data_IF_631538587578
#
_entry.id   IF_631538587578
#
_cell.length_a   1.000
_cell.length_b   1.000
_cell.length_c   1.000
_cell.angle_alpha   90.00
_cell.angle_beta   90.00
_cell.angle_gamma   90.00
#
_symmetry.space_group_name_H-M   'P 1'
#
loop_
_entity.id
_entity.type
_entity.pdbx_description
1 polymer ?
#
# COMPACT_ATOMS: atom_id res chain seq x y z
N UNK A 1 12.44 -12.89 17.44
CA UNK A 1 11.87 -11.95 17.39
C UNK A 1 12.26 -10.50 16.77
N UNK A 2 11.56 -10.44 16.13
CA UNK A 2 10.98 -8.64 15.30
C UNK A 2 11.37 -7.61 15.70
N UNK A 3 12.19 -6.74 16.44
CA UNK A 3 11.99 -5.45 16.92
C UNK A 3 11.43 -4.29 15.92
N UNK A 4 11.30 -4.67 15.11
CA UNK A 4 10.79 -3.53 14.12
C UNK A 4 10.75 -4.44 12.33
N UNK A 5 9.28 -3.48 11.90
CA UNK A 5 9.17 -3.86 10.61
C UNK A 5 9.17 -2.29 9.64
N UNK A 6 10.16 -2.27 8.77
CA UNK A 6 9.72 -1.07 8.23
C UNK A 6 8.92 -1.44 6.85
N UNK A 7 7.75 -0.60 6.29
CA UNK A 7 7.55 -0.87 5.31
C UNK A 7 7.65 0.28 4.24
N UNK A 8 7.92 0.43 3.08
CA UNK A 8 8.33 1.73 1.77
C UNK A 8 6.94 1.78 1.00
N UNK A 9 6.11 3.01 0.59
CA UNK A 9 5.28 3.51 0.03
C UNK A 9 5.80 3.95 -1.43
N UNK A 10 5.36 3.80 -2.37
CA UNK A 10 6.18 4.23 -3.43
C UNK A 10 5.27 4.89 -4.59
N UNK A 11 4.52 5.63 -5.22
CA UNK A 11 3.92 6.03 -6.23
C UNK A 11 5.16 6.12 -7.22
N UNK A 12 5.27 5.34 -8.46
CA UNK A 12 6.26 4.96 -9.19
C UNK A 12 5.96 5.81 -10.84
N UNK A 13 4.84 6.28 -10.41
CA UNK A 13 4.15 7.11 -11.96
C UNK A 13 4.59 6.78 -13.53
N UNK A 14 4.28 5.36 -13.64
CA UNK A 14 4.70 4.54 -14.44
C UNK A 14 5.95 3.77 -14.67
N UNK A 15 5.91 2.20 -14.47
CA UNK A 15 7.29 1.58 -14.89
C UNK A 15 7.08 0.22 -16.14
N UNK A 16 5.93 0.93 -17.09
CA UNK A 16 5.96 -0.15 -18.07
C UNK A 16 6.62 -0.29 -19.28
N UNK A 17 7.46 0.75 -19.36
CA UNK A 17 8.78 0.61 -19.94
C UNK A 17 10.06 -0.06 -19.49
N UNK A 18 10.79 -0.94 -20.17
CA UNK A 18 11.73 -1.67 -19.38
C UNK A 18 13.33 -0.48 -18.82
N UNK A 19 13.77 0.21 -19.27
CA UNK A 19 14.14 1.16 -18.61
C UNK A 19 13.85 1.91 -17.52
N UNK A 20 12.80 1.81 -17.16
CA UNK A 20 12.20 2.36 -15.83
C UNK A 20 12.18 1.14 -15.01
N UNK A 21 11.71 0.18 -15.63
CA UNK A 21 11.72 -0.55 -14.62
C UNK A 21 13.07 -1.17 -13.80
N UNK A 22 14.23 -1.20 -14.83
CA UNK A 22 15.25 -1.18 -14.74
C UNK A 22 15.95 -0.07 -13.63
N UNK A 23 15.79 0.93 -13.55
CA UNK A 23 15.83 2.00 -12.76
C UNK A 23 15.60 1.97 -11.54
N UNK A 24 13.81 1.90 -11.59
CA UNK A 24 13.29 1.64 -10.11
C UNK A 24 14.03 0.30 -9.19
N UNK A 25 14.38 -0.89 -10.06
CA UNK A 25 14.64 -1.95 -9.38
C UNK A 25 16.13 -1.47 -8.79
N UNK A 26 16.80 -0.77 -9.53
CA UNK A 26 18.50 -0.40 -9.11
C UNK A 26 18.49 0.42 -7.64
N UNK A 27 17.67 1.38 -7.95
CA UNK A 27 17.04 2.45 -6.60
C UNK A 27 16.43 1.37 -5.58
N UNK A 28 16.03 0.34 -5.61
CA UNK A 28 14.91 0.01 -4.55
C UNK A 28 15.99 -1.05 -3.95
N UNK A 29 17.13 -1.48 -4.50
CA UNK A 29 18.26 -2.68 -4.11
C UNK A 29 19.00 -1.97 -3.62
N UNK A 30 19.10 -0.41 -3.49
CA UNK A 30 20.21 0.33 -2.84
C UNK A 30 19.05 1.10 -1.19
N UNK A 31 18.04 0.52 -0.96
CA UNK A 31 17.88 0.69 0.23
C UNK A 31 18.10 0.09 1.34
N UNK A 32 19.21 0.85 2.20
CA UNK A 32 19.83 0.14 3.69
C UNK A 32 19.25 0.97 4.62
N UNK A 33 18.85 0.34 5.95
CA UNK A 33 18.59 -1.19 5.86
C UNK A 33 17.19 -1.31 5.07
N UNK A 34 17.07 -2.74 3.94
CA UNK A 34 16.31 -3.00 3.20
C UNK A 34 15.08 -3.23 3.82
N UNK A 35 13.51 -2.34 3.11
CA UNK A 35 12.66 -2.77 4.43
C UNK A 35 11.93 -4.05 3.70
N UNK A 36 11.16 -4.28 4.99
CA UNK A 36 10.58 -5.36 4.96
C UNK A 36 9.59 -6.20 4.00
N UNK A 37 8.77 -4.77 3.89
CA UNK A 37 8.03 -4.38 2.31
C UNK A 37 8.27 -3.86 1.48
N UNK A 38 7.52 -3.42 0.32
CA UNK A 38 7.25 -2.28 -0.80
C UNK A 38 6.34 -2.28 -1.28
N UNK A 39 5.78 -1.36 -1.04
CA UNK A 39 4.58 -1.20 -1.75
C UNK A 39 4.36 -0.08 -3.08
N UNK A 40 4.41 -0.56 -4.43
CA UNK A 40 4.04 0.59 -5.49
C UNK A 40 2.80 0.75 -6.09
N UNK A 41 2.52 1.93 -6.16
CA UNK A 41 1.24 2.66 -6.92
C UNK A 41 1.44 3.15 -7.96
N UNK A 42 0.81 3.09 -9.17
CA UNK A 42 0.84 3.85 -10.59
C UNK A 42 2.04 2.91 -11.51
N UNK A 43 2.22 1.82 -11.16
CA UNK A 43 3.31 0.98 -11.89
C UNK A 43 2.91 0.38 -13.44
N UNK A 44 1.84 0.30 -13.81
CA UNK A 44 1.30 0.26 -15.24
C UNK A 44 1.94 -1.00 -15.87
N UNK A 45 2.49 -1.65 -15.21
CA UNK A 45 3.04 -2.80 -15.69
C UNK A 45 1.31 -3.87 -16.28
N UNK A 46 1.35 -4.12 -17.56
CA UNK A 46 0.39 -5.20 -18.27
C UNK A 46 0.78 -6.79 -17.57
N UNK A 47 -0.54 -7.71 -17.79
CA UNK A 47 -0.16 -8.90 -17.45
C UNK A 47 0.55 -9.63 -18.54
N UNK A 48 1.22 -8.97 -19.55
CA UNK A 48 2.03 -9.69 -20.38
C UNK A 48 3.87 -9.45 -19.92
N UNK A 49 4.27 -9.76 -20.64
CA UNK A 49 5.56 -9.73 -21.21
C UNK A 49 6.83 -8.60 -20.02
N UNK A 50 5.92 -7.32 -20.12
CA UNK A 50 6.34 -5.81 -19.40
C UNK A 50 6.26 -6.51 -17.68
N UNK A 51 5.20 -7.49 -17.10
CA UNK A 51 5.13 -7.89 -15.89
C UNK A 51 6.22 -8.67 -16.14
N UNK A 52 6.62 -10.00 -16.82
CA UNK A 52 7.53 -11.50 -16.71
C UNK A 52 8.60 -10.92 -16.82
N UNK A 53 9.00 -9.83 -17.48
CA UNK A 53 10.31 -9.21 -17.13
C UNK A 53 11.01 -8.64 -15.85
N UNK A 54 9.66 -7.65 -15.31
CA UNK A 54 10.18 -7.12 -14.23
C UNK A 54 9.78 -8.01 -13.09
N UNK A 55 9.29 -9.28 -12.78
CA UNK A 55 9.24 -10.52 -11.95
C UNK A 55 10.65 -11.19 -12.41
N UNK A 56 11.28 -11.34 -13.39
CA UNK A 56 12.55 -11.79 -13.49
C UNK A 56 13.66 -10.92 -13.24
N UNK A 57 13.76 -10.17 -13.35
CA UNK A 57 14.67 -8.75 -13.12
C UNK A 57 14.55 -8.82 -11.52
N UNK A 58 13.59 -8.63 -10.54
CA UNK A 58 13.33 -8.38 -9.43
C UNK A 58 13.90 -9.48 -8.67
N UNK A 59 15.07 -9.10 -7.27
CA UNK A 59 15.77 -10.06 -6.80
C UNK A 59 14.84 -10.97 -5.63
N UNK A 60 13.62 -10.21 -5.20
CA UNK A 60 13.17 -10.49 -4.02
C UNK A 60 12.15 -11.52 -4.20
N UNK A 61 11.87 -12.73 -2.83
CA UNK A 61 10.80 -13.34 -2.65
C UNK A 61 9.97 -13.47 -2.85
N UNK A 62 8.63 -12.18 -3.08
CA UNK A 62 7.95 -12.45 -3.57
C UNK A 62 7.30 -11.23 -4.15
N UNK A 63 6.28 -11.28 -4.95
CA UNK A 63 5.79 -10.19 -6.09
C UNK A 63 4.49 -10.40 -5.90
N UNK A 64 3.84 -9.81 -5.33
CA UNK A 64 2.15 -9.69 -5.69
C UNK A 64 1.27 -8.63 -6.65
N UNK A 65 0.55 -8.67 -7.71
CA UNK A 65 0.04 -7.72 -8.75
C UNK A 65 -1.37 -7.24 -8.58
N UNK A 66 -1.93 -6.35 -8.97
CA UNK A 66 -3.06 -5.94 -9.12
C UNK A 66 -2.81 -4.73 -10.41
N UNK A 67 -3.91 -4.25 -10.88
CA UNK A 67 -3.75 -3.50 -12.53
C UNK A 67 -3.65 -2.28 -11.57
N UNK A 68 -3.08 -2.03 -10.50
CA UNK A 68 -3.02 -1.02 -9.52
C UNK A 68 -1.69 -0.95 -9.08
N UNK A 69 -2.20 -1.65 -8.16
CA UNK A 69 -1.07 -1.86 -6.96
C UNK A 69 0.32 -3.25 -7.09
N UNK A 70 1.24 -2.90 -6.34
CA UNK A 70 2.37 -4.02 -6.57
C UNK A 70 3.03 -4.39 -5.20
N UNK A 71 3.06 -5.34 -4.17
CA UNK A 71 3.58 -5.70 -2.95
C UNK A 71 5.16 -6.47 -3.61
N UNK A 72 5.70 -6.22 -3.39
CA UNK A 72 7.15 -6.57 -3.55
C UNK A 72 7.79 -6.37 -2.12
N UNK A 73 8.16 -8.02 -1.44
CA UNK A 73 9.22 -8.67 -0.27
C UNK A 73 10.61 -8.67 -1.04
N UNK A 74 11.33 -7.70 -0.29
CA UNK A 74 13.02 -8.36 -0.50
C UNK A 74 13.55 -9.00 0.02
N UNK A 75 14.31 -9.52 -0.48
CA UNK A 75 15.19 -10.95 -0.40
C UNK A 75 15.93 -10.53 1.13
N UNK A 76 15.85 -11.44 2.05
CA UNK A 76 16.17 -10.82 3.35
C UNK A 76 15.30 -10.25 3.99
N UNK A 77 14.32 -10.13 3.49
CA UNK A 77 12.86 -9.50 4.34
C UNK A 77 12.15 -10.63 5.66
N UNK A 78 12.14 -9.86 6.90
CA UNK A 78 11.51 -11.38 7.58
C UNK A 78 10.41 -11.95 7.26
N UNK A 79 9.93 -11.37 6.11
CA UNK A 79 8.54 -11.28 5.34
C UNK A 79 9.27 -12.86 4.50
N UNK A 80 9.69 -12.97 3.86
CA UNK A 80 10.06 -13.86 3.01
C UNK A 80 9.94 -15.42 3.56
N UNK A 81 8.87 -15.94 2.90
CA UNK A 81 9.20 -17.21 2.54
C UNK A 81 7.95 -17.44 3.73
N UNK A 82 7.07 -16.11 4.18
CA UNK A 82 6.46 -16.53 5.91
C UNK A 82 4.68 -16.14 4.92
N UNK A 83 4.31 -16.04 3.40
CA UNK A 83 3.26 -15.60 3.04
C UNK A 83 2.20 -16.82 3.18
N UNK A 84 0.81 -16.12 3.62
CA UNK A 84 -0.02 -17.45 4.07
C UNK A 84 -0.93 -16.94 2.58
N UNK A 85 -1.54 -15.63 2.75
CA UNK A 85 -2.56 -15.17 1.45
C UNK A 85 -2.50 -13.79 0.81
N UNK A 86 -2.44 -13.56 -0.44
CA UNK A 86 -2.37 -12.11 -1.17
C UNK A 86 -3.74 -11.95 -1.74
N UNK A 87 -4.61 -11.12 -1.48
CA UNK A 87 -6.03 -11.18 -2.29
C UNK A 87 -6.11 -9.23 -2.72
N UNK A 88 -6.41 -9.76 -3.87
CA UNK A 88 -7.20 -8.03 -4.02
C UNK A 88 -8.54 -7.77 -3.54
N UNK A 89 -8.90 -6.49 -3.37
CA UNK A 89 -10.04 -5.92 -2.67
C UNK A 89 -11.04 -6.08 -3.74
N UNK A 90 -12.62 -6.52 -4.15
CA UNK A 90 -13.50 -6.27 -5.00
C UNK A 90 -14.38 -4.92 -4.22
N UNK A 91 -15.25 -4.35 -5.36
CA UNK A 91 -15.76 -3.90 -4.77
C UNK A 91 -17.61 -4.11 -5.04
N UNK A 92 -18.57 -4.58 -4.52
CA UNK A 92 -19.67 -5.09 -5.13
C UNK A 92 -20.31 -3.64 -5.30
N UNK A 93 -20.92 -3.66 -6.49
CA UNK A 93 -21.82 -2.49 -7.65
C UNK A 93 -20.58 -1.58 -7.85
N UNK A 94 -19.12 -1.56 -7.91
CA UNK A 94 -18.36 -0.96 -8.45
C UNK A 94 -17.19 -0.83 -8.80
N UNK A 95 -17.09 -2.29 -10.07
CA UNK A 95 -15.92 -2.82 -10.47
C UNK A 95 -14.92 -2.09 -10.91
N UNK A 96 -15.04 -0.55 -11.23
CA UNK A 96 -14.26 0.36 -11.64
C UNK A 96 -12.88 0.48 -10.56
N UNK A 97 -13.29 0.26 -9.34
CA UNK A 97 -12.77 0.09 -8.18
C UNK A 97 -11.69 -1.14 -8.18
N UNK A 98 -11.78 -1.94 -8.10
CA UNK A 98 -11.38 -3.16 -8.24
C UNK A 98 -9.95 -2.89 -8.60
N UNK A 99 -8.90 -3.87 -7.12
CA UNK A 99 -7.66 -4.12 -7.91
C UNK A 99 -6.82 -3.12 -7.22
N UNK A 100 -7.66 -1.89 -7.04
CA UNK A 100 -7.44 -1.05 -5.80
C UNK A 100 -6.11 -0.90 -4.37
N UNK A 101 -6.71 -2.24 -3.85
CA UNK A 101 -6.25 -2.64 -2.82
C UNK A 101 -5.97 -3.79 -2.69
N UNK A 102 -4.47 -4.32 -2.37
CA UNK A 102 -4.17 -5.35 -2.21
C UNK A 102 -3.81 -5.75 -0.84
N UNK A 103 -4.58 -6.92 -0.16
CA UNK A 103 -4.34 -7.53 1.01
C UNK A 103 -3.41 -8.85 1.09
N UNK A 104 -2.05 -8.71 1.57
CA UNK A 104 -1.30 -9.35 1.84
C UNK A 104 -1.27 -9.88 3.09
N UNK A 105 -1.61 -11.72 3.73
CA UNK A 105 -0.67 -11.65 4.62
C UNK A 105 0.08 -12.67 5.33
N UNK A 106 1.19 -12.62 6.04
CA UNK A 106 2.11 -12.84 6.73
C UNK A 106 2.83 -13.61 8.10
N UNK A 107 3.01 -14.95 8.41
CA UNK A 107 2.76 -15.35 9.12
C UNK A 107 4.63 -15.30 10.74
N UNK A 108 4.49 -14.41 11.27
CA UNK A 108 6.28 -14.52 11.79
C UNK A 108 6.15 -15.03 13.17
N UNK A 109 6.49 -16.31 13.34
CA UNK A 109 6.13 -16.62 14.92
C UNK A 109 4.80 -16.77 15.35
N UNK A 110 4.15 -16.24 15.88
CA UNK A 110 2.79 -16.91 16.35
C UNK A 110 1.88 -15.25 16.20
N UNK A 111 2.60 -14.59 15.49
CA UNK A 111 1.70 -12.83 15.00
C UNK A 111 1.61 -13.20 13.00
N UNK A 112 0.30 -12.86 13.03
CA UNK A 112 0.18 -12.53 11.52
C UNK A 112 0.55 -10.79 10.65
N UNK A 113 1.21 -10.79 10.11
CA UNK A 113 1.47 -9.25 9.65
C UNK A 113 0.40 -9.32 8.68
N UNK A 114 -0.40 -8.20 8.37
CA UNK A 114 -1.48 -8.37 7.27
C UNK A 114 -0.81 -6.44 6.89
N UNK A 115 -0.43 -6.72 5.68
CA UNK A 115 0.14 -5.45 4.66
C UNK A 115 -0.99 -5.29 3.84
N UNK A 116 -1.75 -4.48 3.79
CA UNK A 116 -2.40 -3.09 3.10
C UNK A 116 -2.04 -2.43 2.21
N UNK A 117 -1.48 -2.59 0.88
CA UNK A 117 -1.77 -1.57 -0.32
C UNK A 117 -2.89 -1.15 -1.03
N UNK A 118 -2.78 0.19 -1.15
CA UNK A 118 -3.33 1.10 -1.23
C UNK A 118 -3.15 2.25 -2.26
N UNK A 119 -3.75 2.38 -3.52
CA UNK A 119 -3.97 3.38 -4.28
C UNK A 119 -5.52 4.18 -4.77
N UNK A 120 -5.55 5.01 -4.44
CA UNK A 120 -6.90 5.68 -3.89
C UNK A 120 -7.36 6.17 -5.75
N UNK A 121 -8.70 6.46 -6.16
CA UNK A 121 -8.94 6.96 -7.52
C UNK A 121 -8.21 8.48 -7.61
N UNK A 122 -7.45 8.65 -8.94
CA UNK A 122 -7.24 10.71 -8.85
C UNK A 122 -8.95 11.09 -9.10
N UNK A 123 -9.55 10.60 -9.78
CA UNK A 123 -11.06 11.15 -9.58
C UNK A 123 -11.50 11.57 -8.34
N UNK A 124 -12.11 12.30 -8.47
CA UNK A 124 -13.15 13.00 -6.77
C UNK A 124 -14.01 12.48 -6.47
N UNK A 125 -15.07 11.74 -7.33
CA UNK A 125 -15.94 11.20 -7.41
C UNK A 125 -15.89 9.76 -7.35
N UNK A 126 -15.30 9.07 -7.69
CA UNK A 126 -14.68 7.76 -7.68
C UNK A 126 -13.74 7.86 -6.29
N UNK A 127 -12.90 8.97 -6.18
CA UNK A 127 -12.74 8.39 -4.75
C UNK A 127 -13.11 8.41 -3.53
N UNK A 128 -14.21 9.75 -3.76
CA UNK A 128 -15.34 9.62 -2.53
C UNK A 128 -16.40 8.33 -2.06
N UNK A 129 -16.52 7.75 -3.75
CA UNK A 129 -17.39 6.27 -3.30
C UNK A 129 -16.58 5.49 -3.13
N UNK A 130 -15.08 5.15 -3.24
CA UNK A 130 -13.71 4.23 -2.67
C UNK A 130 -13.98 4.63 -1.44
N UNK A 131 -13.60 5.63 -0.64
CA UNK A 131 -13.32 5.47 0.68
C UNK A 131 -15.09 5.30 1.39
N UNK A 132 -15.92 5.68 0.69
CA UNK A 132 -17.92 5.65 1.11
C UNK A 132 -18.08 4.00 1.30
N UNK A 133 -17.28 3.43 0.63
CA UNK A 133 -17.44 1.52 0.72
C UNK A 133 -16.65 0.94 1.34
N UNK A 134 -15.24 1.72 1.76
CA UNK A 134 -14.37 0.88 2.48
C UNK A 134 -14.84 0.68 3.81
N UNK A 135 -15.01 -0.59 4.17
CA UNK A 135 -15.48 -1.35 5.44
C UNK A 135 -13.86 -2.59 5.93
N UNK A 136 -13.55 -2.29 7.02
CA UNK A 136 -12.84 -3.09 7.56
C UNK A 136 -13.30 -3.93 8.87
N UNK A 137 -13.30 -4.93 8.66
CA UNK A 137 -13.63 -5.75 9.72
C UNK A 137 -12.18 -5.88 10.61
N UNK A 138 -12.75 -5.63 11.82
CA UNK A 138 -11.66 -5.63 12.97
C UNK A 138 -10.61 -6.94 13.02
N UNK A 139 -9.40 -6.71 12.52
CA UNK A 139 -8.25 -8.19 12.70
C UNK A 139 -8.43 -9.01 13.34
N UNK A 140 -8.09 -10.31 13.04
CA UNK A 140 -8.04 -11.26 13.97
C UNK A 140 -7.48 -10.85 14.89
N UNK A 141 -6.89 -11.57 16.64
CA UNK A 141 -6.18 -11.98 17.62
C UNK A 141 -4.92 -11.99 16.94
N UNK A 142 -3.98 -10.96 17.42
CA UNK A 142 -2.10 -11.41 17.08
C UNK A 142 -2.02 -11.08 15.85
N UNK A 143 -2.83 -10.43 15.35
CA UNK A 143 -2.70 -9.51 13.82
C UNK A 143 -1.97 -8.05 14.17
N UNK A 144 -0.73 -8.00 13.64
CA UNK A 144 -0.33 -6.62 12.97
C UNK A 144 -0.99 -6.07 12.08
N UNK A 145 -1.81 -5.16 11.69
CA UNK A 145 -2.47 -4.18 10.15
C UNK A 145 -1.29 -3.17 9.67
N UNK A 146 -1.06 -3.27 8.73
CA UNK A 146 0.29 -2.44 8.21
C UNK A 146 -0.50 -1.44 6.76
N UNK A 147 -1.43 -1.03 7.14
CA UNK A 147 -2.07 0.14 5.48
C UNK A 147 -1.24 0.92 5.06
N UNK A 148 -1.23 1.21 3.95
CA UNK A 148 0.56 2.12 3.24
C UNK A 148 -0.45 2.26 2.17
N UNK A 149 -0.21 3.38 0.99
CA UNK A 149 -0.21 3.52 -0.50
C UNK A 149 0.02 5.08 -0.64
N UNK A 150 -0.58 5.22 -1.76
CA UNK A 150 -0.66 6.81 -1.81
C UNK A 150 -2.14 7.10 -2.25
N UNK A 151 -3.11 7.45 -0.82
CA UNK A 151 -4.50 7.93 -0.81
C UNK A 151 -5.27 8.95 -1.94
N UNK A 152 -4.26 9.78 -2.52
CA UNK A 152 -4.60 10.97 -3.68
C UNK A 152 -5.30 11.61 -2.44
N UNK A 153 -5.13 11.65 -1.66
CA UNK A 153 -5.75 12.98 -0.72
C UNK A 153 -4.62 13.60 0.74
N UNK A 154 -4.61 14.64 0.31
CA UNK A 154 -3.55 15.42 1.05
C UNK A 154 -4.03 16.12 2.34
N UNK A 155 -3.79 15.57 3.32
CA UNK A 155 -4.20 16.39 5.02
C UNK A 155 -3.24 17.67 5.33
N UNK A 156 -2.48 18.23 4.34
CA UNK A 156 -1.87 19.47 4.42
C UNK A 156 -1.67 20.00 3.24
N UNK A 157 -2.69 20.66 2.84
CA UNK A 157 -3.00 21.84 1.64
C UNK A 157 -1.39 22.49 1.29
N UNK A 158 -0.46 22.51 2.29
CA UNK A 158 0.68 23.19 1.72
C UNK A 158 2.03 22.65 1.25
N UNK A 159 1.66 21.13 1.00
CA UNK A 159 2.54 20.38 0.48
C UNK A 159 1.84 19.67 -0.53
N UNK A 160 0.52 19.93 -1.21
CA UNK A 160 -0.34 19.43 -2.38
C UNK A 160 0.93 20.30 -3.50
N UNK A 161 1.66 19.38 -4.24
CA UNK A 161 2.02 20.51 -5.72
C UNK A 161 1.05 20.89 -7.26
N UNK A 162 0.05 19.62 -6.83
CA UNK A 162 -1.15 19.93 -7.24
C UNK A 162 -2.09 21.61 -7.18
N UNK A 163 -2.16 21.55 -5.73
CA UNK A 163 -2.88 22.56 -5.30
C UNK A 163 -2.45 24.31 -5.21
N UNK A 164 -1.13 24.43 -6.19
CA UNK A 164 -0.57 25.55 -6.13
C UNK A 164 -1.25 26.76 -7.27
N UNK A 165 -2.25 25.98 -8.43
CA UNK A 165 -2.87 26.69 -9.11
C UNK A 165 -4.32 26.15 -9.19
N UNK A 166 -5.02 26.49 -8.31
CA UNK A 166 -6.75 26.99 -9.16
C UNK A 166 -7.56 25.81 -9.02
N UNK A 167 -7.33 25.38 -7.65
CA UNK A 167 -8.93 24.61 -6.77
C UNK A 167 -9.76 24.72 -5.56
N UNK A 168 -11.00 25.55 -6.01
CA UNK A 168 -11.90 26.13 -4.90
C UNK A 168 -11.85 24.74 -4.01
N UNK A 169 -11.41 24.21 -2.66
CA UNK A 169 -12.42 23.71 -1.63
C UNK A 169 -12.48 22.42 -1.76
N UNK A 170 -11.56 21.42 -1.10
CA UNK A 170 -12.61 20.16 -0.34
C UNK A 170 -11.14 20.13 1.38
N UNK A 171 -12.11 20.48 2.40
CA UNK A 171 -11.57 19.93 3.67
C UNK A 171 -11.66 18.64 4.26
N UNK A 172 -10.10 18.08 4.69
CA UNK A 172 -9.72 17.37 5.70
C UNK A 172 -10.69 15.77 5.51
N UNK A 173 -11.42 15.38 4.83
CA UNK A 173 -12.43 14.69 4.97
C UNK A 173 -12.07 13.11 4.64
N UNK A 174 -11.18 12.57 4.21
CA UNK A 174 -11.23 11.32 3.26
C UNK A 174 -10.20 10.43 4.29
N UNK A 175 -8.72 11.24 4.99
CA UNK A 175 -8.58 10.57 6.30
C UNK A 175 -8.98 10.05 7.11
N UNK A 176 -10.04 11.60 7.77
CA UNK A 176 -10.90 11.33 8.82
C UNK A 176 -12.05 10.16 8.16
N UNK A 177 -12.71 9.89 7.31
CA UNK A 177 -13.30 8.99 6.71
C UNK A 177 -12.89 7.79 7.02
N UNK A 178 -11.58 7.36 6.19
CA UNK A 178 -10.62 5.90 6.25
C UNK A 178 -10.53 6.18 8.08
N UNK A 179 -10.29 6.85 9.01
CA UNK A 179 -9.84 6.40 9.95
C UNK A 179 -11.63 5.73 10.93
N UNK A 180 -12.06 6.65 10.19
CA UNK A 180 -13.62 6.54 11.14
C UNK A 180 -14.13 4.97 10.79
N UNK A 181 -13.64 4.43 9.39
CA UNK A 181 -13.84 2.77 8.87
C UNK A 181 -13.08 1.90 10.35
N UNK A 182 -11.93 2.43 10.65
CA UNK A 182 -10.82 1.54 11.55
C UNK A 182 -11.54 1.50 12.72
N UNK A 183 -11.95 0.23 13.24
CA UNK A 183 -12.70 0.64 14.85
C UNK A 183 -11.54 0.13 16.26
N UNK A 184 -10.65 0.38 16.18
CA UNK A 184 -9.36 0.18 16.79
C UNK A 184 -8.92 1.00 16.68
N UNK A 185 -7.67 1.27 17.83
CA UNK A 185 -6.75 2.15 18.31
C UNK A 185 -5.49 1.84 17.55
N UNK A 186 -4.63 2.49 16.50
CA UNK A 186 -3.75 2.75 15.99
C UNK A 186 -2.59 2.80 17.63
N UNK A 187 -1.41 2.07 16.82
CA UNK A 187 -0.18 2.06 17.86
C UNK A 187 0.84 3.45 17.24
N UNK A 188 1.18 3.27 16.00
CA UNK A 188 1.51 4.44 15.33
C UNK A 188 1.32 4.91 13.91
N UNK A 189 0.98 6.45 13.99
CA UNK A 189 0.74 6.91 12.88
C UNK A 189 2.16 7.43 12.08
N UNK A 190 2.43 7.20 11.05
CA UNK A 190 3.31 8.16 10.74
C UNK A 190 2.96 8.70 9.33
N UNK A 191 2.63 10.34 9.46
CA UNK A 191 2.20 10.81 8.14
C UNK A 191 3.80 11.34 7.39
N UNK A 192 4.32 10.66 6.31
CA UNK A 192 5.29 11.37 5.60
C UNK A 192 4.91 11.96 4.49
N UNK A 193 4.34 12.63 4.12
CA UNK A 193 4.26 13.45 3.15
C UNK A 193 3.49 12.89 1.45
N UNK A 194 3.47 11.98 2.32
CA UNK A 194 2.61 11.05 0.49
C UNK A 194 3.03 9.43 1.40
N UNK A 195 2.87 9.32 2.55
CA UNK A 195 2.85 7.89 3.37
C UNK A 195 2.10 8.09 4.40
N UNK A 196 1.44 6.79 4.71
CA UNK A 196 0.26 6.54 5.61
C UNK A 196 1.02 5.27 6.12
N UNK A 197 2.09 5.39 7.25
CA UNK A 197 2.06 4.03 7.86
C UNK A 197 1.42 3.84 9.32
N UNK A 198 0.40 2.85 9.43
CA UNK A 198 -0.71 2.85 10.62
C UNK A 198 -0.21 1.19 10.82
N UNK A 199 0.45 0.97 11.97
CA UNK A 199 -0.01 -0.69 12.92
C UNK A 199 -0.85 0.00 14.03
N UNK A 200 -1.29 -1.33 13.96
CA UNK A 200 -2.35 -1.79 15.19
C UNK A 200 -2.29 -3.22 16.02
N UNK A 201 -2.63 -2.53 17.30
CA UNK A 201 -2.20 -3.62 18.48
C UNK A 201 -3.90 -4.18 19.04
N UNK A 202 -3.80 -5.24 18.92
CA UNK A 202 -4.90 -5.64 20.32
C UNK A 202 -4.97 -5.87 21.23
N UNK A 203 -4.95 -5.18 22.36
CA UNK A 203 -4.73 -5.38 24.14
C UNK A 203 -6.42 -5.74 24.60
N UNK A 204 -6.58 -6.93 24.53
CA UNK A 204 -7.65 -7.45 25.71
C UNK A 204 -7.38 -7.33 27.10
N UNK A 205 -7.24 -6.02 27.67
CA UNK A 205 -7.19 -5.92 29.04
C UNK A 205 -8.42 -5.91 29.72
#
# INVERSE_FOLDING_TARGET
>A
MIESLTVLTFNVRSIKNAVNQVKIIRYLRTLRPAPAAILLQEHHLSYNASREGFESSWPGACIRFTPHVLTLIPDGSPLAGHLLSSTPVVFAGAPRLDGRILRSVFRLEELDVEIINMYAPVQEDDRRDFFGLLHFNAPRPKTLWILAGNLNDCPDVWVDRVSITDRAWTPVLHWQTLLSKITFKALDTVLLNFILLQAFEHFNL
#
